data_IF_356657803041
#
_entry.id   IF_356657803041
#
_cell.length_a   1.000
_cell.length_b   1.000
_cell.length_c   1.000
_cell.angle_alpha   90.00
_cell.angle_beta   90.00
_cell.angle_gamma   90.00
#
_symmetry.space_group_name_H-M   'P 1'
#
loop_
_entity.id
_entity.type
_entity.pdbx_description
1 polymer ?
#
# COMPACT_ATOMS: atom_id res chain seq x y z
N UNK A 1 6.33 -18.30 -5.00
CA UNK A 1 4.72 -17.90 -5.94
C UNK A 1 4.83 -17.90 -7.36
N UNK A 2 3.70 -18.60 -8.11
CA UNK A 2 3.19 -18.28 -9.13
C UNK A 2 2.77 -17.17 -9.98
N UNK A 3 3.00 -17.06 -11.18
CA UNK A 3 2.58 -15.08 -11.91
C UNK A 3 1.84 -14.68 -11.41
N UNK A 4 0.70 -15.19 -11.03
CA UNK A 4 -1.12 -15.85 -10.85
C UNK A 4 -1.17 -14.77 -9.52
N UNK A 5 -0.42 -16.17 -8.33
CA UNK A 5 -0.85 -15.81 -7.22
C UNK A 5 0.12 -14.20 -6.86
N UNK A 6 1.28 -14.01 -7.61
CA UNK A 6 1.46 -12.62 -7.29
C UNK A 6 0.80 -11.18 -7.72
N UNK A 7 0.22 -11.52 -9.13
CA UNK A 7 -0.53 -9.98 -9.35
C UNK A 7 -2.00 -10.62 -8.76
N UNK A 8 -2.18 -11.34 -7.98
CA UNK A 8 -3.42 -11.61 -7.15
C UNK A 8 -3.19 -11.06 -5.53
N UNK A 9 -1.56 -10.85 -5.07
CA UNK A 9 -1.34 -10.17 -4.17
C UNK A 9 -0.98 -8.98 -4.46
N UNK A 10 -0.41 -8.49 -5.77
CA UNK A 10 -0.12 -7.25 -6.07
C UNK A 10 -1.91 -6.60 -6.37
N UNK A 11 -2.88 -7.06 -6.77
CA UNK A 11 -4.09 -6.45 -6.62
C UNK A 11 -4.17 -6.47 -4.67
N UNK A 12 -4.54 -6.98 -4.23
CA UNK A 12 -4.71 -6.77 -2.73
C UNK A 12 -3.97 -5.95 -2.19
N UNK A 13 -2.73 -5.85 -2.18
CA UNK A 13 -1.79 -4.99 -1.59
C UNK A 13 -2.13 -2.66 -2.62
N UNK A 14 -2.49 -3.56 -3.56
CA UNK A 14 -3.10 -2.04 -4.64
C UNK A 14 -4.14 -1.67 -3.46
N UNK A 15 -5.10 -2.47 -3.20
CA UNK A 15 -6.74 -1.79 -2.36
C UNK A 15 -6.20 -1.74 -0.83
N UNK A 16 -5.52 -2.11 -0.17
CA UNK A 16 -5.00 -1.66 0.84
C UNK A 16 -4.35 -0.46 0.43
N UNK A 17 -3.04 -0.12 -0.48
CA UNK A 17 -2.53 1.16 -0.08
C UNK A 17 -4.09 2.25 -0.96
N UNK A 18 -5.14 1.82 -1.13
CA UNK A 18 -6.12 3.20 -1.38
C UNK A 18 -6.73 3.04 -0.24
N UNK A 19 -6.90 2.19 0.34
CA UNK A 19 -7.67 2.33 2.08
C UNK A 19 -6.77 2.95 3.05
N UNK A 20 -5.37 2.66 2.96
CA UNK A 20 -4.70 3.96 3.59
C UNK A 20 -4.64 4.96 3.51
N UNK A 21 -4.37 5.29 2.10
CA UNK A 21 -4.80 6.47 1.46
C UNK A 21 -6.17 7.41 1.57
N UNK A 22 -7.56 6.71 1.90
CA UNK A 22 -8.62 7.10 2.07
C UNK A 22 -8.90 7.62 3.42
N UNK A 23 -8.04 6.17 4.39
CA UNK A 23 -8.09 6.68 5.44
C UNK A 23 -7.25 7.79 6.43
N UNK A 24 -6.19 8.76 5.60
CA UNK A 24 -5.35 9.45 6.33
C UNK A 24 -4.37 8.57 6.84
N UNK A 25 -4.08 7.49 6.81
CA UNK A 25 -2.98 6.66 6.89
C UNK A 25 -1.76 7.02 6.29
N UNK A 26 -1.73 7.14 5.27
CA UNK A 26 -0.26 7.78 4.49
C UNK A 26 -0.98 8.69 3.01
N UNK A 27 0.24 9.69 2.74
CA UNK A 27 -0.06 10.32 1.77
C UNK A 27 0.16 9.30 0.56
N UNK A 28 -0.60 9.71 -0.63
CA UNK A 28 -0.66 9.72 -1.83
C UNK A 28 0.87 9.19 -2.48
N UNK A 29 1.80 10.50 -1.89
CA UNK A 29 3.58 10.69 -2.64
C UNK A 29 4.20 9.64 -1.99
N UNK A 30 3.57 8.98 -0.48
CA UNK A 30 4.71 7.95 -0.02
C UNK A 30 4.62 6.43 -1.13
N UNK A 31 3.40 6.36 -2.41
CA UNK A 31 3.56 5.55 -3.26
C UNK A 31 4.51 6.34 -4.58
N UNK A 32 5.16 6.92 -4.25
CA UNK A 32 5.88 7.21 -5.57
C UNK A 32 7.27 6.33 -6.43
N UNK A 33 7.74 5.86 -5.24
CA UNK A 33 8.46 4.36 -5.21
C UNK A 33 7.78 3.52 -6.04
N UNK A 34 6.54 3.27 -5.82
CA UNK A 34 5.82 1.77 -6.28
C UNK A 34 5.12 2.63 -7.98
N UNK A 35 4.94 3.82 -7.91
CA UNK A 35 4.51 4.29 -9.09
C UNK A 35 5.89 4.33 -10.40
N UNK A 36 6.92 4.59 -9.84
CA UNK A 36 7.75 4.75 -10.69
C UNK A 36 8.17 3.01 -11.86
N UNK A 37 8.07 2.31 -10.84
CA UNK A 37 8.00 1.12 -11.53
C UNK A 37 7.12 1.25 -12.97
N UNK A 38 6.21 1.59 -12.91
CA UNK A 38 5.33 1.50 -14.23
C UNK A 38 4.30 -0.01 -14.26
N UNK A 39 4.39 -0.59 -13.18
CA UNK A 39 3.73 -1.84 -13.05
C UNK A 39 2.23 -1.70 -12.29
N UNK A 40 1.34 -1.89 -12.80
CA UNK A 40 0.17 -2.37 -12.39
C UNK A 40 -0.13 -3.59 -11.89
N UNK A 41 -1.37 -4.13 -11.27
CA UNK A 41 -2.03 -5.81 -11.61
C UNK A 41 -2.39 -5.68 -12.76
N UNK A 42 -3.27 -4.81 -13.48
CA UNK A 42 -3.64 -4.77 -15.12
C UNK A 42 -2.59 -5.31 -16.03
N UNK A 43 -1.06 -4.94 -15.64
CA UNK A 43 0.17 -4.88 -16.41
C UNK A 43 0.17 -6.41 -17.00
N UNK A 44 -0.30 -7.13 -18.06
CA UNK A 44 -0.78 -8.49 -18.02
C UNK A 44 0.84 -8.66 -18.51
N UNK A 45 1.26 -8.21 -19.37
CA UNK A 45 2.83 -8.02 -20.08
C UNK A 45 3.46 -8.01 -19.01
N UNK A 46 4.03 -7.72 -18.18
CA UNK A 46 4.58 -7.29 -17.09
C UNK A 46 5.37 -8.99 -16.44
N UNK A 47 6.77 -8.95 -16.38
CA UNK A 47 6.96 -10.13 -16.06
C UNK A 47 6.70 -10.63 -14.39
N UNK A 48 6.96 -12.00 -13.58
CA UNK A 48 7.18 -12.23 -12.68
C UNK A 48 7.90 -11.30 -11.81
N UNK A 49 9.07 -10.97 -12.51
CA UNK A 49 9.81 -10.49 -11.29
C UNK A 49 9.53 -8.93 -11.20
N UNK A 50 8.81 -8.02 -11.92
CA UNK A 50 8.02 -7.00 -12.11
C UNK A 50 7.41 -7.24 -11.20
N UNK A 51 6.21 -8.05 -10.97
CA UNK A 51 4.76 -7.91 -9.98
C UNK A 51 6.02 -8.27 -8.78
N UNK A 52 6.82 -8.88 -8.63
CA UNK A 52 7.33 -9.27 -7.60
C UNK A 52 8.45 -8.06 -6.74
N UNK A 53 8.58 -6.84 -7.65
CA UNK A 53 9.50 -5.62 -7.21
C UNK A 53 7.68 -4.79 -6.99
N UNK A 54 6.83 -4.80 -7.35
CA UNK A 54 5.77 -4.05 -7.00
C UNK A 54 5.14 -4.29 -5.59
N UNK A 55 5.09 -5.60 -5.50
CA UNK A 55 4.18 -6.39 -4.15
C UNK A 55 5.26 -5.80 -3.03
N UNK A 56 6.93 -5.97 -3.16
CA UNK A 56 8.00 -5.76 -1.89
C UNK A 56 7.91 -4.23 -1.84
N UNK A 57 7.82 -3.55 -2.63
CA UNK A 57 7.53 -1.73 -2.14
C UNK A 57 6.48 -1.72 -1.20
N UNK A 58 5.46 -2.06 -2.33
CA UNK A 58 3.89 -1.97 -1.71
C UNK A 58 3.96 -2.19 -0.20
N UNK A 59 4.53 -3.67 -0.04
CA UNK A 59 4.63 -4.31 1.47
C UNK A 59 5.58 -3.23 2.32
N UNK A 60 6.59 -2.83 2.04
CA UNK A 60 7.17 -1.98 2.82
C UNK A 60 6.92 -0.49 2.76
N UNK A 61 6.07 -0.08 1.77
CA UNK A 61 5.52 1.14 2.21
C UNK A 61 4.42 0.94 3.66
N UNK A 62 3.66 -0.18 3.25
CA UNK A 62 2.49 -0.21 3.90
C UNK A 62 2.81 -0.99 5.21
N UNK A 63 3.62 -1.23 5.52
CA UNK A 63 4.41 -1.67 7.21
C UNK A 63 4.58 -0.83 7.57
N UNK A 64 5.09 0.39 6.56
CA UNK A 64 6.08 1.77 7.32
C UNK A 64 5.09 2.48 8.12
N UNK A 65 4.28 2.83 6.78
CA UNK A 65 2.60 3.01 7.75
C UNK A 65 2.05 2.74 8.21
N UNK A 66 1.97 1.48 8.59
CA UNK A 66 1.02 0.51 9.86
C UNK A 66 1.78 0.92 10.93
N UNK A 67 2.83 1.03 11.19
CA UNK A 67 3.86 0.84 12.40
C UNK A 67 3.86 2.52 12.63
N UNK A 68 3.65 3.56 12.05
CA UNK A 68 3.08 4.85 12.22
C UNK A 68 2.25 4.83 12.66
N UNK A 69 1.03 4.37 12.54
CA UNK A 69 -0.11 4.50 12.86
C UNK A 69 -0.34 4.18 14.65
N UNK A 70 0.35 2.76 15.03
CA UNK A 70 0.54 1.75 16.38
C UNK A 70 1.24 3.26 17.29
N UNK A 71 2.06 4.34 17.02
CA UNK A 71 2.27 4.32 17.76
C UNK A 71 1.95 6.22 17.81
N UNK A 72 1.13 6.47 17.33
CA UNK A 72 0.18 7.57 17.14
C UNK A 72 -0.67 7.11 18.69
N UNK A 73 -0.30 8.11 19.84
CA UNK A 73 -1.23 8.19 20.55
C UNK A 73 -3.17 8.38 20.43
N UNK A 74 -3.17 7.64 20.83
CA UNK A 74 -5.03 7.38 21.18
C UNK A 74 -5.95 8.48 21.35
N UNK A 75 -5.05 9.37 21.00
CA UNK A 75 -6.05 11.01 21.57
C UNK A 75 -6.31 11.70 20.72
N UNK A 76 -7.19 11.75 19.90
CA UNK A 76 -7.86 13.16 19.48
C UNK A 76 -9.02 12.49 18.98
N UNK A 77 -10.22 11.76 20.16
CA UNK A 77 -11.24 11.52 19.68
C UNK A 77 -11.68 12.37 20.75
N UNK A 78 -11.35 14.12 20.90
CA UNK A 78 -12.30 15.00 21.88
C UNK A 78 -13.57 14.89 21.62
N UNK A 79 -14.39 14.61 23.44
CA UNK A 79 -15.81 14.66 23.21
C UNK A 79 -15.65 16.21 23.04
N UNK A 80 -16.83 16.11 22.21
CA UNK A 80 -17.39 17.68 22.25
C UNK A 80 -18.83 17.67 22.82
N UNK A 81 -18.61 18.55 24.36
CA UNK A 81 -18.83 18.57 25.52
C UNK A 81 -19.78 19.99 25.20
N UNK A 82 -20.97 19.87 25.51
CA UNK A 82 -21.82 21.18 26.07
C UNK A 82 -22.97 21.78 25.11
#
# INVERSE_FOLDING_TARGET
MKKNELVHVHSLLTCVAEDFVERGVVEPEAFAPYRALGVSPMSLRASRDDHEAAVRVLAEILSTAARGQTDRPASESEPVSS
#
